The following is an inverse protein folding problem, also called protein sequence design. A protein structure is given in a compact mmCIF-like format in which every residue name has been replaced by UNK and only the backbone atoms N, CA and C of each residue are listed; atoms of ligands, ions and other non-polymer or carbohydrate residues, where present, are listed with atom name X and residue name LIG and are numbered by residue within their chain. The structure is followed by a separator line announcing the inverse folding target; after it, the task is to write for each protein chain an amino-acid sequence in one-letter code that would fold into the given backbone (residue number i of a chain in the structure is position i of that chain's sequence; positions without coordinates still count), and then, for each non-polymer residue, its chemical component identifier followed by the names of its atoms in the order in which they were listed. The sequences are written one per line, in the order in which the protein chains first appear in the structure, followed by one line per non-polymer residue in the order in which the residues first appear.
data_IF_939080093212
#
_entry.id   IF_939080093212
#
_cell.length_a   1.000
_cell.length_b   1.000
_cell.length_c   1.000
_cell.angle_alpha   90.00
_cell.angle_beta   90.00
_cell.angle_gamma   90.00
#
_symmetry.space_group_name_H-M   'P 1'
#
loop_
_entity.id
_entity.type
_entity.pdbx_description
1 polymer ?
#
# COMPACT_ATOMS: atom_id res chain seq x y z
N UNK A 1 17.02 -34.23 13.72
CA UNK A 1 17.45 -32.97 12.68
C UNK A 1 16.94 -32.72 11.55
N UNK A 2 16.27 -31.66 11.44
CA UNK A 2 15.75 -31.29 9.73
C UNK A 2 16.90 -30.28 9.54
N UNK A 3 17.55 -30.26 8.28
CA UNK A 3 18.18 -29.44 7.75
C UNK A 3 16.72 -28.51 6.86
N UNK A 4 16.69 -27.32 7.24
CA UNK A 4 15.96 -26.41 6.14
C UNK A 4 17.06 -25.87 4.87
N UNK A 5 16.63 -26.36 3.68
CA UNK A 5 17.41 -26.45 2.41
C UNK A 5 17.63 -24.99 2.05
N UNK A 6 17.30 -23.73 2.69
CA UNK A 6 17.25 -22.66 1.56
C UNK A 6 17.47 -21.36 2.68
N UNK A 7 18.15 -21.82 3.56
CA UNK A 7 18.74 -20.43 4.08
C UNK A 7 19.96 -20.52 5.18
N UNK A 8 21.36 -20.35 4.83
CA UNK A 8 22.66 -20.38 5.81
C UNK A 8 22.80 -20.82 6.20
N UNK A 9 22.99 -22.15 6.61
CA UNK A 9 23.69 -23.62 7.27
C UNK A 9 23.70 -22.91 8.84
N UNK A 10 22.58 -22.43 9.61
CA UNK A 10 22.46 -21.95 11.07
C UNK A 10 21.62 -22.96 11.24
N UNK A 11 22.18 -23.35 12.01
CA UNK A 11 21.21 -24.66 13.13
C UNK A 11 20.34 -24.14 13.99
N UNK A 12 19.06 -24.13 13.63
CA UNK A 12 17.79 -23.75 14.43
C UNK A 12 17.07 -25.34 14.89
N UNK A 13 17.41 -25.82 15.74
CA UNK A 13 16.54 -27.14 16.08
C UNK A 13 15.12 -27.75 15.69
N UNK A 14 14.42 -26.22 15.22
CA UNK A 14 12.89 -26.41 15.18
C UNK A 14 12.38 -25.72 14.74
N UNK A 15 11.15 -25.09 14.09
CA UNK A 15 10.70 -24.29 13.28
C UNK A 15 10.13 -22.87 14.34
N UNK A 16 10.10 -23.81 15.70
CA UNK A 16 9.79 -22.43 16.34
C UNK A 16 11.02 -21.75 17.02
N UNK A 17 12.48 -22.58 16.71
CA UNK A 17 13.70 -21.85 17.17
C UNK A 17 13.95 -20.79 16.45
N UNK A 18 13.54 -21.38 15.03
CA UNK A 18 13.56 -20.12 13.92
C UNK A 18 13.07 -18.59 14.15
N UNK A 19 11.53 -19.20 14.93
CA UNK A 19 10.74 -17.80 14.52
C UNK A 19 11.36 -17.42 15.90
N UNK A 20 11.64 -17.46 17.15
CA UNK A 20 12.41 -16.85 18.23
C UNK A 20 13.60 -16.42 17.94
N UNK A 21 14.54 -16.59 17.25
CA UNK A 21 15.68 -16.49 16.60
C UNK A 21 15.23 -14.85 15.96
N UNK A 22 14.64 -15.19 14.81
CA UNK A 22 13.72 -14.17 13.72
C UNK A 22 13.48 -12.80 14.83
N UNK A 23 12.63 -13.09 16.06
CA UNK A 23 12.18 -12.47 16.55
C UNK A 23 13.55 -11.77 17.34
N UNK A 24 14.28 -12.18 18.28
CA UNK A 24 15.71 -12.08 18.52
C UNK A 24 16.11 -11.02 17.96
N UNK A 25 16.70 -11.45 16.43
CA UNK A 25 17.23 -10.72 15.92
C UNK A 25 16.52 -9.05 15.56
N UNK A 26 15.11 -9.25 15.49
CA UNK A 26 14.52 -7.84 15.28
C UNK A 26 14.76 -7.33 16.70
N UNK A 27 14.54 -7.76 17.85
CA UNK A 27 14.57 -6.98 18.93
C UNK A 27 16.39 -6.57 19.36
N UNK A 28 17.08 -7.08 18.95
CA UNK A 28 18.58 -6.67 18.92
C UNK A 28 18.83 -5.47 17.93
N UNK A 29 17.88 -5.17 17.09
CA UNK A 29 17.94 -4.09 15.70
C UNK A 29 18.89 -4.72 14.92
N UNK A 30 19.21 -5.43 14.26
CA UNK A 30 20.37 -6.39 13.24
C UNK A 30 19.59 -5.62 11.92
N UNK A 31 18.35 -5.52 11.88
CA UNK A 31 18.06 -4.89 10.03
C UNK A 31 17.71 -3.78 10.36
N UNK A 32 17.82 -3.01 11.29
CA UNK A 32 17.41 -1.27 11.70
C UNK A 32 18.20 -0.51 10.63
N UNK A 33 19.63 -0.45 10.64
CA UNK A 33 20.16 -0.09 9.24
C UNK A 33 19.99 -0.14 8.08
N UNK A 34 19.40 -1.43 7.58
CA UNK A 34 18.82 -1.77 6.34
C UNK A 34 17.85 -1.10 6.02
N UNK A 35 16.61 -1.23 7.07
CA UNK A 35 15.33 -0.62 6.76
C UNK A 35 15.25 0.57 6.84
N UNK A 36 16.35 1.36 7.73
CA UNK A 36 16.35 2.96 7.51
C UNK A 36 17.42 3.41 6.02
N UNK A 37 17.92 2.34 5.34
CA UNK A 37 18.55 2.79 4.22
C UNK A 37 17.76 1.92 2.95
N UNK A 38 16.37 1.53 3.19
CA UNK A 38 15.55 0.58 2.16
C UNK A 38 14.42 1.76 2.41
N UNK A 39 14.24 2.61 3.59
CA UNK A 39 13.36 3.80 3.49
C UNK A 39 13.73 4.90 3.20
N UNK A 40 15.02 5.40 2.82
CA UNK A 40 15.58 6.56 2.22
C UNK A 40 15.74 6.72 0.75
N UNK A 41 16.48 4.94 -0.02
CA UNK A 41 16.16 4.73 -0.75
C UNK A 41 14.82 4.91 -1.80
N UNK A 42 13.71 4.46 -0.63
CA UNK A 42 12.26 4.42 -1.08
C UNK A 42 11.74 6.00 -1.40
N UNK A 43 12.56 6.67 -0.82
CA UNK A 43 12.03 8.36 -0.93
C UNK A 43 12.55 8.87 -2.43
N UNK A 44 14.10 8.24 -2.71
CA UNK A 44 14.32 8.78 -4.15
C UNK A 44 14.18 7.86 -5.42
N UNK A 45 13.95 6.58 -5.25
CA UNK A 45 13.51 5.64 -6.01
C UNK A 45 12.04 6.04 -7.17
N UNK A 46 12.50 6.27 -8.03
CA UNK A 46 11.20 6.60 -9.00
C UNK A 46 10.04 4.77 -9.27
N UNK A 47 10.89 4.00 -9.24
CA UNK A 47 10.40 3.12 -9.05
C UNK A 47 9.50 1.69 -7.56
N UNK A 48 9.78 2.90 -6.70
CA UNK A 48 9.31 2.53 -5.43
C UNK A 48 8.71 3.43 -4.16
N UNK A 49 9.64 4.90 -4.62
CA UNK A 49 8.69 5.99 -3.95
C UNK A 49 7.21 6.33 -4.38
N UNK A 50 6.99 7.69 -3.65
CA UNK A 50 5.32 8.03 -4.34
C UNK A 50 5.54 9.08 -5.47
N UNK A 51 5.44 8.10 -6.76
CA UNK A 51 6.08 8.80 -7.99
C UNK A 51 5.23 8.11 -9.02
N UNK A 52 4.81 9.10 -9.98
CA UNK A 52 3.93 8.50 -11.15
C UNK A 52 4.44 7.26 -12.00
N UNK A 53 5.44 6.62 -11.89
CA UNK A 53 6.46 5.75 -12.62
C UNK A 53 6.47 4.32 -11.40
N UNK A 54 5.62 4.64 -10.63
CA UNK A 54 5.51 3.22 -9.87
C UNK A 54 5.05 2.10 -10.99
N UNK A 55 5.52 1.05 -10.74
CA UNK A 55 5.92 -0.19 -11.51
C UNK A 55 3.89 -0.65 -11.83
N UNK A 56 3.22 -0.38 -10.89
CA UNK A 56 2.20 -1.02 -10.44
C UNK A 56 1.07 0.38 -10.28
N UNK A 57 1.36 1.21 -10.50
CA UNK A 57 0.43 2.60 -10.81
C UNK A 57 -0.82 2.64 -11.19
N UNK A 58 -1.76 2.05 -10.95
CA UNK A 58 -3.13 2.09 -11.56
C UNK A 58 -3.52 3.60 -11.97
N UNK A 59 -4.41 3.31 -13.07
CA UNK A 59 -5.43 4.89 -13.44
C UNK A 59 -6.38 4.59 -12.77
N UNK A 60 -7.10 5.70 -12.47
CA UNK A 60 -8.00 6.16 -11.54
C UNK A 60 -8.83 7.13 -12.47
N UNK A 61 -10.28 6.62 -12.96
CA UNK A 61 -11.25 7.91 -12.61
C UNK A 61 -12.26 7.76 -11.41
N UNK A 62 -11.91 9.34 -10.74
CA UNK A 62 -12.57 9.68 -10.05
C UNK A 62 -13.90 10.81 -9.89
N UNK A 63 -15.17 10.83 -9.40
CA UNK A 63 -15.66 12.11 -9.44
C UNK A 63 -15.94 12.70 -8.30
N UNK A 64 -15.79 13.85 -8.04
CA UNK A 64 -15.65 14.97 -6.73
C UNK A 64 -17.10 15.12 -6.42
N UNK A 65 -17.13 15.76 -5.01
CA UNK A 65 -18.46 15.61 -5.26
C UNK A 65 -19.83 17.04 -5.61
N UNK A 66 -18.55 17.64 -6.60
CA UNK A 66 -19.46 18.86 -6.88
C UNK A 66 -19.57 18.42 -8.60
N UNK A 67 -18.87 17.21 -8.65
CA UNK A 67 -19.38 16.63 -10.29
C UNK A 67 -17.90 16.66 -11.61
N UNK A 68 -17.19 16.92 -10.61
CA UNK A 68 -15.83 17.31 -11.30
C UNK A 68 -15.02 16.18 -11.67
N UNK A 69 -15.01 15.50 -12.74
CA UNK A 69 -14.17 14.50 -12.76
C UNK A 69 -12.58 13.97 -13.12
N UNK A 70 -11.81 13.80 -12.11
CA UNK A 70 -10.13 13.62 -12.14
C UNK A 70 -9.63 12.07 -13.24
N UNK A 71 -8.68 12.46 -13.73
CA UNK A 71 -8.38 11.33 -14.16
C UNK A 71 -6.69 11.15 -13.64
N UNK A 72 -6.18 10.44 -13.07
CA UNK A 72 -5.14 10.05 -11.59
C UNK A 72 -4.41 9.11 -12.33
N UNK A 73 -3.35 8.68 -12.10
CA UNK A 73 -2.55 7.39 -11.87
C UNK A 73 -1.49 7.68 -10.85
N UNK A 74 -1.77 6.65 -10.16
CA UNK A 74 -1.29 6.11 -8.88
C UNK A 74 -2.80 7.39 -7.80
N UNK A 75 -3.53 7.07 -7.35
CA UNK A 75 -4.68 7.29 -6.85
C UNK A 75 -3.87 8.09 -5.13
N UNK A 76 -3.44 7.35 -4.44
CA UNK A 76 -2.91 7.66 -3.18
C UNK A 76 -1.71 9.37 -3.36
N UNK A 77 -1.05 9.23 -4.68
CA UNK A 77 0.00 10.49 -5.10
C UNK A 77 -0.95 11.37 -5.68
N UNK A 78 -2.33 11.24 -6.03
CA UNK A 78 -3.27 12.20 -6.28
C UNK A 78 -3.40 12.94 -4.93
N UNK A 79 -4.21 11.66 -4.10
CA UNK A 79 -4.70 12.40 -3.52
C UNK A 79 -4.07 13.37 -1.58
N UNK A 80 -2.89 12.37 -2.09
CA UNK A 80 -1.62 13.28 -1.59
C UNK A 80 -1.87 14.69 -2.01
N UNK A 81 -1.57 15.21 -3.11
CA UNK A 81 -1.39 16.33 -3.79
C UNK A 81 -2.44 17.69 -3.67
N UNK A 82 -3.76 16.68 -3.94
CA UNK A 82 -4.80 17.38 -3.41
C UNK A 82 -5.60 17.19 -2.20
N UNK A 83 -4.73 17.34 -1.00
CA UNK A 83 -5.31 16.76 0.45
C UNK A 83 -6.53 18.04 0.47
N UNK A 84 -6.59 19.37 -0.16
CA UNK A 84 -7.01 20.36 0.79
C UNK A 84 -8.58 20.24 0.27
N UNK A 85 -9.24 19.55 -1.07
CA UNK A 85 -9.83 18.98 -1.74
C UNK A 85 -10.95 18.31 -0.60
N UNK A 86 -9.77 17.33 0.35
CA UNK A 86 -10.56 16.06 0.63
C UNK A 86 -11.24 16.59 1.89
N UNK A 87 -12.20 16.31 2.12
CA UNK A 87 -12.67 16.21 3.61
C UNK A 87 -12.14 14.85 4.22
N UNK A 88 -11.24 14.81 4.73
CA UNK A 88 -10.30 13.97 5.81
C UNK A 88 -9.19 13.81 5.23
N UNK A 89 -8.67 13.02 5.95
CA UNK A 89 -7.19 12.18 5.98
C UNK A 89 -6.79 11.61 4.27
N UNK A 90 -6.09 11.67 3.73
CA UNK A 90 -5.62 10.80 2.48
C UNK A 90 -5.92 9.68 2.84
N UNK A 91 -5.26 9.39 3.77
CA UNK A 91 -5.48 7.62 4.13
C UNK A 91 -6.83 7.19 3.87
N UNK A 92 -8.33 8.16 4.45
CA UNK A 92 -9.49 7.90 4.53
C UNK A 92 -9.94 7.91 3.33
N UNK A 93 -9.82 8.86 2.51
CA UNK A 93 -10.22 9.04 1.02
C UNK A 93 -9.82 7.70 0.40
N UNK A 94 -8.63 7.35 0.29
CA UNK A 94 -7.64 6.11 -0.30
C UNK A 94 -8.52 4.84 0.05
N UNK A 95 -9.11 4.80 0.91
CA UNK A 95 -9.88 3.64 1.56
C UNK A 95 -11.17 3.75 1.14
N UNK A 96 -11.71 4.80 1.23
CA UNK A 96 -12.85 4.84 0.86
C UNK A 96 -12.91 4.89 -0.72
N UNK A 97 -12.19 4.99 -1.99
CA UNK A 97 -12.43 4.90 -2.85
C UNK A 97 -12.02 3.23 -3.53
N UNK A 98 -10.86 2.77 -2.73
CA UNK A 98 -10.63 1.06 -2.65
C UNK A 98 -12.05 0.52 -2.39
N UNK A 99 -12.61 0.57 -1.56
CA UNK A 99 -13.68 0.28 -1.00
C UNK A 99 -14.71 0.20 -2.37
N UNK A 100 -15.19 1.74 -2.72
CA UNK A 100 -15.99 1.68 -3.69
C UNK A 100 -15.66 0.09 -4.73
N UNK A 101 -14.05 0.67 -5.26
CA UNK A 101 -13.69 -0.81 -6.20
C UNK A 101 -14.20 -1.83 -6.08
N UNK A 102 -13.82 -2.01 -4.36
CA UNK A 102 -14.41 -3.95 -4.12
C UNK A 102 -15.84 -4.04 -4.28
N UNK A 103 -16.48 -2.54 -3.84
CA UNK A 103 -18.19 -3.39 -4.00
C UNK A 103 -18.39 -3.32 -5.27
N UNK A 104 -17.98 -2.62 -6.41
CA UNK A 104 -18.36 -2.74 -8.02
C UNK A 104 -17.69 -3.77 -8.53
N UNK A 105 -16.58 -4.53 -7.63
CA UNK A 105 -16.11 -6.02 -8.06
C UNK A 105 -16.82 -7.32 -7.17
N UNK A 106 -17.99 -6.45 -6.80
CA UNK A 106 -18.36 -7.45 -5.95
C UNK A 106 -17.87 -8.74 -4.75
N UNK A 107 -17.19 -8.07 -4.49
CA UNK A 107 -16.11 -8.56 -2.92
C UNK A 107 -16.53 -8.15 -1.95
N UNK A 108 -17.58 -7.53 -1.70
CA UNK A 108 -17.74 -7.14 -0.44
C UNK A 108 -19.26 -7.12 0.04
N UNK A 109 -19.91 -7.70 1.14
CA UNK A 109 -20.96 -7.79 1.23
C UNK A 109 -21.89 -7.35 1.52
N UNK A 110 -21.20 -5.65 2.13
CA UNK A 110 -21.87 -4.55 1.96
C UNK A 110 -21.26 -3.55 1.01
N UNK A 111 -22.15 -3.27 0.11
CA UNK A 111 -21.97 -2.35 -1.37
C UNK A 111 -21.84 -0.66 -0.59
N UNK A 112 -20.50 -0.46 -0.97
CA UNK A 112 -20.73 1.31 -1.06
C UNK A 112 -20.30 1.64 -2.21
N UNK A 113 -20.55 2.81 -2.78
CA UNK A 113 -20.77 3.35 -4.03
C UNK A 113 -19.99 4.66 -4.08
N UNK A 114 -20.33 5.23 -3.01
CA UNK A 114 -19.79 6.94 -2.76
C UNK A 114 -18.71 6.88 -1.04
N UNK A 115 -18.07 7.66 -1.60
CA UNK A 115 -17.11 8.06 0.08
C UNK A 115 -17.58 9.90 -0.30
N UNK A 116 -18.43 10.04 1.15
CA UNK A 116 -18.31 12.01 1.22
C UNK A 116 -18.72 12.58 -0.20
N UNK A 117 -19.68 11.85 -1.06
CA UNK A 117 -19.53 12.55 -2.12
C UNK A 117 -19.14 12.10 -3.31
N UNK A 118 -17.54 11.32 -3.49
CA UNK A 118 -16.81 10.90 -4.26
C UNK A 118 -17.42 9.61 -4.63
N UNK A 119 -16.98 9.65 -5.75
CA UNK A 119 -17.79 8.14 -6.88
C UNK A 119 -16.26 7.63 -7.44
N UNK A 120 -16.21 6.49 -8.07
CA UNK A 120 -15.55 5.73 -8.51
C UNK A 120 -15.89 5.58 -10.43
N UNK A 121 -15.76 6.30 -10.70
CA UNK A 121 -16.58 5.92 -12.36
C UNK A 121 -15.44 4.89 -13.19
N UNK A 122 -14.23 4.78 -12.83
CA UNK A 122 -13.59 4.29 -14.08
C UNK A 122 -11.93 3.29 -13.31
N UNK A 123 -11.76 2.35 -13.07
CA UNK A 123 -10.12 1.84 -13.07
C UNK A 123 -9.48 1.27 -14.05
N UNK A 124 -8.58 1.21 -14.52
CA UNK A 124 -7.32 0.70 -15.24
C UNK A 124 -6.26 -0.06 -14.50
N UNK A 125 -5.55 -1.08 -15.15
CA UNK A 125 -4.51 -1.68 -14.81
C UNK A 125 -3.37 -0.65 -14.62
#
# INVERSE_FOLDING_TARGET
MFNDPHSNMTKTCSPGCSRVYRQNLHEQGVYNGTLEKAHEAAKTSPLTGHFETHMHAKSWVIQAPDGEIYKCRNLKLWLDEHQDMIDGTVRQAWDGITKIKYSMQGKRKFKSYQWKGWKLLDWGQ
#
